data_IF_101722047813
#
_entry.id   IF_101722047813
#
_cell.length_a   1.000
_cell.length_b   1.000
_cell.length_c   1.000
_cell.angle_alpha   90.00
_cell.angle_beta   90.00
_cell.angle_gamma   90.00
#
_symmetry.space_group_name_H-M   'P 1'
#
loop_
_entity.id
_entity.type
_entity.pdbx_description
1 polymer ?
#
# COMPACT_ATOMS: atom_id res chain seq x y z
N UNK A 1 -10.42 -9.10 -0.24
CA UNK A 1 -9.73 -7.73 0.33
C UNK A 1 -8.42 -7.83 0.53
N UNK A 2 -7.57 -7.16 0.14
CA UNK A 2 -6.01 -7.36 -0.72
C UNK A 2 -5.56 -5.83 0.44
N UNK A 3 -4.29 -6.78 0.79
CA UNK A 3 -3.10 -5.44 1.38
C UNK A 3 -2.01 -5.86 0.54
N UNK A 4 -1.74 -4.63 0.14
CA UNK A 4 -0.21 -4.49 -0.49
C UNK A 4 0.85 -3.70 -0.21
N UNK A 5 1.40 -4.11 0.23
CA UNK A 5 3.11 -3.77 0.64
C UNK A 5 3.64 -3.07 -0.52
N UNK A 6 4.74 -2.01 -0.45
CA UNK A 6 5.94 -1.80 -1.86
C UNK A 6 4.56 -0.88 -2.81
N UNK A 7 3.46 -0.41 -2.54
CA UNK A 7 2.54 -0.01 -3.67
C UNK A 7 2.77 1.13 -4.23
N UNK A 8 4.01 2.00 -4.24
CA UNK A 8 4.88 3.07 -4.82
C UNK A 8 5.68 2.26 -5.79
N UNK A 9 6.05 0.68 -6.11
CA UNK A 9 7.18 -0.08 -6.43
C UNK A 9 6.68 -0.59 -7.94
N UNK A 10 6.98 -0.98 -8.53
CA UNK A 10 6.75 -1.01 -10.54
C UNK A 10 6.17 -2.30 -9.78
N UNK A 11 6.15 -3.73 -9.13
CA UNK A 11 5.05 -4.45 -9.33
C UNK A 11 4.11 -3.94 -8.47
N UNK A 12 4.04 -3.68 -7.16
CA UNK A 12 2.72 -3.32 -6.46
C UNK A 12 1.72 -2.46 -7.04
N UNK A 13 2.59 -1.07 -7.96
CA UNK A 13 1.24 -0.48 -8.57
C UNK A 13 0.75 -1.38 -9.57
N UNK A 14 0.99 -1.88 -10.65
CA UNK A 14 0.51 -3.44 -11.38
C UNK A 14 -0.55 -3.30 -10.51
N UNK A 15 -0.32 -4.45 -9.61
CA UNK A 15 -1.04 -5.18 -8.68
C UNK A 15 -2.45 -4.21 -8.08
N UNK A 16 -2.04 -3.32 -7.39
CA UNK A 16 -3.11 -2.08 -6.63
C UNK A 16 -4.18 -1.72 -8.11
N UNK A 17 -3.55 -2.03 -9.08
CA UNK A 17 -4.48 -1.53 -10.60
C UNK A 17 -5.13 -2.40 -11.14
N UNK A 18 -4.53 -3.59 -11.27
CA UNK A 18 -5.12 -4.77 -11.61
C UNK A 18 -6.42 -5.04 -10.56
N UNK A 19 -6.11 -5.39 -9.27
CA UNK A 19 -7.02 -5.96 -7.95
C UNK A 19 -8.27 -4.70 -8.24
N UNK A 20 -7.91 -3.35 -8.07
CA UNK A 20 -8.99 -2.61 -8.18
C UNK A 20 -10.01 -2.35 -9.16
N UNK A 21 -9.21 -2.30 -10.53
CA UNK A 21 -9.93 -2.47 -11.79
C UNK A 21 -11.17 -3.95 -11.49
N UNK A 22 -10.26 -4.60 -10.90
CA UNK A 22 -11.33 -5.88 -10.71
C UNK A 22 -12.48 -5.68 -9.88
N UNK A 23 -13.06 -4.90 -9.13
CA UNK A 23 -13.63 -4.42 -8.21
C UNK A 23 -13.35 -4.93 -7.11
N UNK A 24 -12.05 -5.58 -6.82
CA UNK A 24 -11.51 -6.11 -5.68
C UNK A 24 -11.32 -4.49 -4.32
N UNK A 25 -11.36 -4.70 -3.11
CA UNK A 25 -10.80 -3.91 -2.31
C UNK A 25 -9.53 -3.93 -2.00
N UNK A 26 -8.76 -3.42 -1.93
CA UNK A 26 -7.23 -2.75 -1.65
C UNK A 26 -6.89 -2.05 -0.88
N UNK A 27 -6.00 -1.98 0.07
CA UNK A 27 -5.35 -1.15 1.05
C UNK A 27 -4.32 -1.22 0.35
N UNK A 28 -3.63 -0.21 0.28
CA UNK A 28 -1.85 0.17 -0.56
C UNK A 28 -0.95 0.72 0.19
N UNK A 29 0.06 0.29 0.69
CA UNK A 29 0.64 0.45 1.95
C UNK A 29 1.91 1.47 1.20
N UNK A 30 2.43 2.63 1.18
CA UNK A 30 3.05 3.50 1.36
C UNK A 30 3.81 4.14 2.24
N UNK A 31 5.41 4.10 2.38
CA UNK A 31 5.73 4.85 3.38
C UNK A 31 6.41 6.15 3.07
N UNK A 32 6.25 6.72 1.68
CA UNK A 32 6.60 7.89 1.23
C UNK A 32 5.00 8.57 0.91
N UNK A 33 4.65 9.38 1.42
CA UNK A 33 3.53 10.04 1.00
C UNK A 33 3.49 11.22 -0.37
N UNK A 34 4.13 11.65 -0.60
CA UNK A 34 4.55 11.73 -2.43
C UNK A 34 4.60 10.83 -3.05
N UNK A 35 5.29 10.23 -2.98
CA UNK A 35 5.45 8.76 -3.83
C UNK A 35 3.41 8.49 -4.02
N UNK A 36 3.09 8.05 -2.69
CA UNK A 36 1.24 7.78 -2.36
C UNK A 36 0.66 8.17 -3.46
N UNK A 37 0.70 9.48 -3.56
CA UNK A 37 0.00 10.83 -4.31
C UNK A 37 -0.14 9.69 -6.30
N UNK A 38 0.75 9.18 -6.68
CA UNK A 38 0.78 8.02 -7.74
C UNK A 38 0.02 7.28 -7.59
N UNK A 39 -0.52 6.83 -6.64
CA UNK A 39 -1.67 5.41 -6.66
C UNK A 39 -2.97 6.06 -6.93
N UNK A 40 -3.55 5.36 -7.82
CA UNK A 40 -5.20 5.96 -7.88
C UNK A 40 -5.91 4.73 -8.55
N UNK A 41 -6.94 4.58 -8.14
CA UNK A 41 -7.56 3.27 -8.49
C UNK A 41 -9.41 3.50 -7.79
N UNK A 42 -10.26 3.04 -8.30
CA UNK A 42 -11.61 2.41 -7.69
C UNK A 42 -10.86 1.85 -6.75
N UNK A 43 -11.97 1.26 -5.64
CA UNK A 43 -11.56 0.76 -4.75
C UNK A 43 -10.21 0.45 -3.82
N UNK A 44 -9.45 1.29 -4.32
CA UNK A 44 -8.36 1.43 -3.28
C UNK A 44 -7.87 2.31 -2.53
N UNK A 45 -7.82 2.05 -1.20
CA UNK A 45 -7.32 3.08 0.27
C UNK A 45 -5.72 3.26 -0.09
N UNK A 46 -5.63 4.39 0.38
CA UNK A 46 -4.08 4.45 0.71
C UNK A 46 -3.52 4.85 2.37
N UNK A 47 -2.80 3.83 2.50
CA UNK A 47 -2.04 4.03 3.55
C UNK A 47 -0.43 4.30 4.09
N UNK A 48 -0.37 5.52 4.95
CA UNK A 48 0.97 5.72 5.15
C UNK A 48 1.54 5.03 6.03
N UNK A 49 2.62 4.52 6.40
CA UNK A 49 3.07 3.39 7.41
C UNK A 49 4.31 2.89 6.99
N UNK A 50 5.51 2.83 7.74
CA UNK A 50 6.79 2.41 7.86
C UNK A 50 6.64 1.35 8.05
N UNK A 51 6.67 -0.32 7.32
CA UNK A 51 6.42 -1.22 7.87
C UNK A 51 8.05 -1.40 8.46
N UNK A 52 9.03 -0.94 8.47
CA UNK A 52 10.27 -1.33 9.20
C UNK A 52 10.62 -0.62 10.84
N UNK A 53 9.37 0.16 11.03
CA UNK A 53 9.64 1.31 11.66
C UNK A 53 8.63 -0.03 13.18
N UNK A 54 8.86 -0.87 13.02
CA UNK A 54 8.62 -1.74 14.51
C UNK A 54 9.98 -1.58 15.18
N UNK A 55 9.62 -0.98 16.25
CA UNK A 55 10.14 -0.99 17.48
C UNK A 55 9.86 -2.11 18.14
N UNK A 56 10.12 -2.65 18.83
CA UNK A 56 10.17 -4.04 19.92
C UNK A 56 10.51 -3.37 21.34
N UNK A 57 9.03 -2.79 21.66
CA UNK A 57 9.55 -1.81 23.11
C UNK A 57 9.02 -3.37 23.93
N UNK A 58 9.21 -4.39 23.54
CA UNK A 58 9.12 -5.80 24.75
C UNK A 58 10.53 -5.99 24.72
N UNK A 59 11.11 -5.42 25.57
CA UNK A 59 12.01 -5.91 26.65
C UNK A 59 12.01 -7.55 26.77
N UNK A 60 13.18 -7.87 26.16
CA UNK A 60 13.43 -9.30 26.69
C UNK A 60 14.87 -9.44 26.04
#
# INVERSE_FOLDING_TARGET
MYVVLGATGHVGSSVVAALGSSGGHVTAIAHDPEKAKTIQGNNVEVVIADVAAYSDEAGH
#
